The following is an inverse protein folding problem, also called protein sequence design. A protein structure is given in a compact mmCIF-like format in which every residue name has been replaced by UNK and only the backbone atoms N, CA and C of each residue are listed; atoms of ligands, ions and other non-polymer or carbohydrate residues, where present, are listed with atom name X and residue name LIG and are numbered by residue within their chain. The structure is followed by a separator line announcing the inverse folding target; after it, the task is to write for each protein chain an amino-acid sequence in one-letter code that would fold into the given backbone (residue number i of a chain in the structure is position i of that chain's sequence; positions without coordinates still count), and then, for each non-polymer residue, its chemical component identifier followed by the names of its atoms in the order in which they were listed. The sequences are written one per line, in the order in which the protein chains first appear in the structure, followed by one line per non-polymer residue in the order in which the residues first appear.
data_IF_687446067230
#
_entry.id   IF_687446067230
#
_cell.length_a   1.000
_cell.length_b   1.000
_cell.length_c   1.000
_cell.angle_alpha   90.00
_cell.angle_beta   90.00
_cell.angle_gamma   90.00
#
_symmetry.space_group_name_H-M   'P 1'
#
loop_
_entity.id
_entity.type
_entity.pdbx_description
1 polymer ?
#
# COMPACT_ATOMS: atom_id res chain seq x y z
N UNK A 1 16.32 -1.06 -11.10
CA UNK A 1 16.73 -2.20 -9.96
C UNK A 1 17.92 -2.54 -10.57
N UNK A 2 18.79 -3.16 -9.89
CA UNK A 2 20.15 -3.74 -9.76
C UNK A 2 20.22 -4.50 -10.79
N UNK A 3 18.94 -5.53 -11.26
CA UNK A 3 19.01 -6.75 -12.36
C UNK A 3 17.82 -6.38 -12.74
N UNK A 4 17.72 -6.09 -13.96
CA UNK A 4 16.30 -7.01 -14.93
C UNK A 4 16.16 -5.07 -15.71
N UNK A 5 14.82 -4.89 -16.02
CA UNK A 5 14.66 -3.54 -17.05
C UNK A 5 14.19 -2.90 -15.81
N UNK A 6 14.12 -1.57 -16.40
CA UNK A 6 13.58 -0.40 -15.37
C UNK A 6 12.36 -0.72 -15.38
N UNK A 7 11.77 -0.65 -14.13
CA UNK A 7 10.35 -0.14 -13.43
C UNK A 7 9.19 0.53 -13.21
N UNK A 8 8.56 1.16 -14.38
CA UNK A 8 7.96 2.73 -13.98
C UNK A 8 6.78 2.07 -13.02
N UNK A 9 6.88 3.23 -11.91
CA UNK A 9 5.94 3.18 -11.25
C UNK A 9 5.42 3.99 -10.37
N UNK A 10 4.44 4.71 -10.24
CA UNK A 10 3.84 5.64 -9.48
C UNK A 10 3.52 5.34 -7.95
N UNK A 11 3.95 3.99 -7.49
CA UNK A 11 4.16 3.68 -5.76
C UNK A 11 5.83 4.28 -5.28
N UNK A 12 5.14 5.09 -4.00
CA UNK A 12 6.22 5.49 -3.64
C UNK A 12 7.28 4.59 -2.78
N UNK A 13 6.57 3.56 -2.21
CA UNK A 13 7.24 2.56 -1.56
C UNK A 13 7.89 1.61 -2.58
N UNK A 14 7.43 1.03 -3.66
CA UNK A 14 8.35 0.47 -4.16
C UNK A 14 9.54 1.85 -4.71
N UNK A 15 9.69 2.47 -5.23
CA UNK A 15 10.90 3.55 -4.90
C UNK A 15 11.52 3.09 -4.06
N UNK A 16 11.35 3.82 -3.12
CA UNK A 16 11.78 4.08 -1.81
C UNK A 16 12.69 2.60 -1.85
N UNK A 17 12.30 1.43 -2.18
CA UNK A 17 13.00 0.17 -1.86
C UNK A 17 14.24 -0.54 -2.43
N UNK A 18 13.89 0.50 -3.47
CA UNK A 18 14.93 0.18 -4.84
C UNK A 18 16.32 1.07 -4.87
N UNK A 19 15.97 2.61 -3.31
CA UNK A 19 16.69 3.21 -3.29
C UNK A 19 18.39 2.99 -2.52
N UNK A 20 19.30 2.70 -3.09
CA UNK A 20 20.64 2.75 -2.18
C UNK A 20 21.90 3.67 -2.94
N UNK A 21 22.37 4.48 -1.86
CA UNK A 21 23.37 5.43 -1.95
C UNK A 21 24.61 4.69 -1.23
N UNK A 22 25.80 5.62 -2.24
CA UNK A 22 27.25 4.95 -2.52
C UNK A 22 27.95 5.47 -0.89
N UNK A 23 27.39 6.98 -0.04
CA UNK A 23 27.91 6.95 1.09
C UNK A 23 27.05 6.50 2.14
N UNK A 24 27.43 6.15 2.92
CA UNK A 24 26.91 5.01 4.04
C UNK A 24 26.25 5.76 4.84
N UNK A 25 26.54 7.24 5.57
CA UNK A 25 25.83 8.63 6.51
C UNK A 25 24.68 7.91 5.61
N UNK A 26 24.75 8.51 4.25
CA UNK A 26 23.46 9.07 3.23
C UNK A 26 22.38 7.93 3.32
N UNK A 27 23.19 6.27 2.94
CA UNK A 27 21.95 4.99 2.73
C UNK A 27 21.77 4.62 3.86
N UNK A 28 22.40 5.39 5.32
CA UNK A 28 21.50 5.31 6.61
C UNK A 28 20.63 5.98 6.36
N UNK A 29 20.15 6.99 6.42
CA UNK A 29 19.06 8.13 6.17
C UNK A 29 18.39 7.20 4.92
N UNK A 30 18.51 6.90 3.94
CA UNK A 30 17.90 6.24 2.97
C UNK A 30 17.24 5.14 3.77
N UNK A 31 18.02 4.36 4.45
CA UNK A 31 17.13 3.17 4.94
C UNK A 31 15.87 3.44 6.26
N UNK A 32 15.93 4.75 6.77
CA UNK A 32 15.04 5.29 7.37
C UNK A 32 13.66 5.44 7.12
N UNK A 33 13.97 6.87 6.11
CA UNK A 33 12.82 6.78 4.69
C UNK A 33 12.24 5.66 4.22
N UNK A 34 12.94 4.43 3.83
CA UNK A 34 12.06 3.15 3.50
C UNK A 34 11.35 2.66 4.49
N UNK A 35 11.80 2.58 5.84
CA UNK A 35 11.15 2.16 7.09
C UNK A 35 9.57 2.95 7.06
N UNK A 36 9.90 4.14 7.21
CA UNK A 36 8.68 4.72 6.90
C UNK A 36 7.69 4.62 6.17
N UNK A 37 8.30 4.27 4.59
CA UNK A 37 7.18 3.99 3.27
C UNK A 37 6.68 2.74 3.88
N UNK A 38 7.23 1.51 3.83
CA UNK A 38 6.87 0.46 4.20
C UNK A 38 5.82 0.52 5.27
N UNK A 39 6.09 0.98 6.29
CA UNK A 39 4.68 0.88 7.83
C UNK A 39 3.90 1.50 7.35
N UNK A 40 4.10 2.78 6.22
CA UNK A 40 2.94 3.50 5.90
C UNK A 40 2.02 2.38 4.66
N UNK A 41 2.42 1.49 4.16
CA UNK A 41 2.49 0.40 3.33
C UNK A 41 1.50 -0.55 4.27
N UNK A 42 2.10 -0.85 4.93
CA UNK A 42 1.70 -2.44 5.67
C UNK A 42 0.54 -2.07 6.51
N UNK A 43 0.41 -0.76 6.78
CA UNK A 43 -0.67 -0.48 7.78
C UNK A 43 -2.05 0.29 7.11
N UNK A 44 -1.72 1.17 6.14
CA UNK A 44 -2.58 1.66 4.89
C UNK A 44 -2.96 1.42 3.50
N UNK A 45 -1.59 0.52 3.77
CA UNK A 45 -1.67 0.41 2.21
C UNK A 45 -1.66 1.59 1.04
N UNK A 46 -1.40 3.21 1.53
CA UNK A 46 -1.68 4.01 0.62
C UNK A 46 -0.89 5.21 1.86
N UNK A 47 -0.49 6.46 0.97
CA UNK A 47 -0.47 7.49 1.52
C UNK A 47 1.52 7.49 1.69
N UNK A 48 2.32 6.20 0.98
CA UNK A 48 3.41 6.49 1.45
C UNK A 48 4.49 7.27 0.67
N UNK A 49 3.83 8.07 -0.25
CA UNK A 49 5.04 9.43 -0.79
C UNK A 49 4.79 10.48 0.49
N UNK A 50 3.43 10.25 0.72
CA UNK A 50 2.95 11.82 1.89
C UNK A 50 3.48 11.59 3.09
N UNK A 51 3.77 10.26 3.56
CA UNK A 51 4.28 9.54 4.71
C UNK A 51 5.64 10.26 4.60
N UNK A 52 6.32 9.72 3.71
CA UNK A 52 7.97 10.05 3.04
C UNK A 52 7.90 11.95 2.99
N UNK A 53 7.31 12.63 2.91
CA UNK A 53 7.52 14.07 2.87
C UNK A 53 7.13 14.42 3.35
N UNK A 54 6.10 14.16 4.86
CA UNK A 54 6.44 14.44 6.04
C UNK A 54 7.39 14.14 6.85
N UNK A 55 8.38 13.20 6.73
CA UNK A 55 9.02 12.63 7.92
C UNK A 55 10.10 13.58 7.56
N UNK A 56 10.12 13.92 6.00
CA UNK A 56 10.91 15.01 5.02
C UNK A 56 10.98 16.37 5.59
N UNK A 57 9.79 16.77 6.45
CA UNK A 57 9.89 17.87 6.77
C UNK A 57 9.60 18.24 8.13
N UNK A 58 9.72 17.35 8.98
CA UNK A 58 9.77 16.89 10.51
C UNK A 58 11.37 16.34 10.98
N UNK A 59 11.93 16.45 10.37
CA UNK A 59 13.26 16.29 10.22
C UNK A 59 14.19 17.28 9.80
N UNK A 60 13.59 17.84 8.97
CA UNK A 60 14.36 19.46 8.78
C UNK A 60 14.27 20.01 9.85
N UNK A 61 12.82 20.64 10.23
CA UNK A 61 12.64 21.06 11.31
C UNK A 61 13.09 20.73 12.61
N UNK A 62 13.13 19.63 12.95
CA UNK A 62 13.68 19.11 14.25
C UNK A 62 15.24 19.33 13.78
N UNK A 63 15.88 18.81 12.70
CA UNK A 63 17.11 19.32 12.99
C UNK A 63 17.67 20.89 13.08
N UNK A 64 17.17 22.33 12.71
CA UNK A 64 17.05 23.66 13.05
C UNK A 64 17.00 23.37 14.84
N UNK A 65 15.93 22.91 15.21
CA UNK A 65 15.95 22.87 16.51
C UNK A 65 17.50 22.53 17.43
N UNK A 66 17.80 20.98 17.24
CA UNK A 66 18.94 20.20 17.64
C UNK A 66 19.91 21.71 17.22
N UNK A 67 20.33 21.80 16.38
CA UNK A 67 21.55 22.67 16.00
C UNK A 67 21.30 23.76 16.61
N UNK A 68 20.50 24.52 17.19
CA UNK A 68 19.94 25.53 17.94
C UNK A 68 20.13 25.60 19.37
N UNK A 69 20.58 24.28 19.90
CA UNK A 69 21.53 23.65 21.36
C UNK A 69 19.74 22.82 22.10
N UNK A 70 18.80 22.54 21.51
CA UNK A 70 17.70 21.79 22.05
C UNK A 70 17.90 20.57 22.15
N UNK A 71 17.30 20.17 23.19
CA UNK A 71 17.57 18.46 23.51
C UNK A 71 17.02 17.89 22.75
N UNK A 72 17.76 16.87 21.92
CA UNK A 72 16.78 16.03 20.94
C UNK A 72 15.83 15.06 21.53
N UNK A 73 15.97 14.42 22.99
CA UNK A 73 14.92 13.74 23.79
C UNK A 73 13.71 14.12 23.73
N UNK A 74 13.62 16.00 24.11
CA UNK A 74 12.64 16.50 24.76
C UNK A 74 11.79 17.24 23.63
N UNK A 75 12.78 17.21 22.35
CA UNK A 75 12.04 17.72 21.15
C UNK A 75 11.63 15.94 20.63
N UNK A 76 12.02 14.99 21.00
CA UNK A 76 10.94 13.77 20.43
C UNK A 76 9.51 14.15 21.81
N UNK A 77 9.99 14.16 22.75
CA UNK A 77 8.49 14.45 23.15
C UNK A 77 7.61 14.97 23.15
N UNK A 78 7.95 16.51 22.20
CA UNK A 78 7.34 17.30 21.77
C UNK A 78 6.20 16.69 20.78
N UNK A 79 7.25 16.18 19.96
CA UNK A 79 6.88 15.37 18.59
C UNK A 79 5.71 14.66 18.72
N UNK A 80 5.52 13.72 20.10
CA UNK A 80 4.96 12.68 19.92
C UNK A 80 3.37 12.95 20.75
N UNK A 81 4.12 14.60 21.27
CA UNK A 81 2.58 15.00 22.14
C UNK A 81 1.64 15.97 20.12
N UNK A 82 2.70 16.26 18.98
CA UNK A 82 2.08 16.87 18.74
C UNK A 82 1.11 15.58 17.69
N UNK A 83 1.98 14.95 17.64
CA UNK A 83 1.39 13.80 16.83
C UNK A 83 0.10 12.85 17.56
N UNK A 84 0.11 12.52 18.53
CA UNK A 84 -0.97 12.51 19.22
C UNK A 84 -2.47 13.28 19.45
N UNK A 85 -2.17 14.87 19.04
CA UNK A 85 -2.78 15.46 18.93
C UNK A 85 -3.51 15.80 17.72
N UNK A 86 -3.27 15.80 16.48
CA UNK A 86 -3.18 16.03 15.02
C UNK A 86 -3.96 14.31 14.57
N UNK A 87 -3.85 13.32 15.22
CA UNK A 87 -3.95 11.75 15.08
C UNK A 87 -5.67 11.85 15.76
N UNK A 88 -6.10 12.62 17.17
CA UNK A 88 -7.16 12.42 17.53
C UNK A 88 -7.75 13.69 16.89
N UNK A 89 -7.07 14.62 16.33
CA UNK A 89 -8.19 15.84 15.77
C UNK A 89 -8.71 14.45 14.05
N UNK A 90 -7.43 14.14 13.44
CA UNK A 90 -8.33 13.35 11.96
C UNK A 90 -9.20 12.37 12.61
N UNK A 91 -8.61 11.61 13.57
CA UNK A 91 -10.09 10.97 13.83
C UNK A 91 -10.98 10.96 14.11
N UNK A 92 -11.45 12.49 14.29
CA UNK A 92 -12.91 13.32 14.92
C UNK A 92 -13.24 13.84 13.66
N UNK A 93 -12.34 13.87 12.49
CA UNK A 93 -12.60 14.14 10.85
C UNK A 93 -12.96 13.04 9.85
N UNK A 94 -12.60 12.13 10.27
CA UNK A 94 -12.71 10.50 9.69
C UNK A 94 -13.95 10.40 9.08
N UNK A 95 -14.49 10.05 8.20
CA UNK A 95 -16.15 9.85 7.67
C UNK A 95 -15.95 7.98 7.56
N UNK A 96 -16.84 7.64 8.22
CA UNK A 96 -17.32 5.94 7.41
C UNK A 96 -17.25 5.76 5.74
N UNK A 97 -16.36 4.80 5.41
CA UNK A 97 -16.45 4.40 4.55
C UNK A 97 -17.64 3.56 3.83
N UNK A 98 -19.47 3.99 3.52
CA UNK A 98 -19.68 2.87 3.68
C UNK A 98 -20.77 2.79 2.21
N UNK A 99 -20.93 3.84 1.60
CA UNK A 99 -21.91 3.95 0.63
C UNK A 99 -20.43 3.75 -0.61
N UNK A 100 -21.02 2.88 -1.83
CA UNK A 100 -20.75 2.47 -2.96
C UNK A 100 -20.04 3.83 -3.45
N UNK A 101 -20.53 4.55 -3.52
CA UNK A 101 -20.15 6.05 -4.46
C UNK A 101 -18.98 6.40 -3.78
N UNK A 102 -18.54 6.80 -1.89
CA UNK A 102 -17.73 6.64 -1.11
C UNK A 102 -16.51 5.62 -1.37
N UNK A 103 -16.80 4.39 -1.65
CA UNK A 103 -15.81 3.43 -2.11
C UNK A 103 -14.98 3.54 -3.74
N UNK A 104 -15.96 3.55 -4.43
CA UNK A 104 -15.09 4.34 -6.08
C UNK A 104 -14.63 5.29 -5.86
N UNK A 105 -14.84 6.40 -5.10
CA UNK A 105 -14.47 7.60 -4.86
C UNK A 105 -12.69 7.44 -4.08
N UNK A 106 -12.58 6.30 -2.96
CA UNK A 106 -11.60 6.40 -2.30
C UNK A 106 -10.51 5.39 -3.23
N UNK A 107 -11.13 4.16 -4.12
CA UNK A 107 -10.52 3.29 -5.21
C UNK A 107 -9.74 4.52 -6.29
N UNK A 108 -10.57 5.33 -6.59
CA UNK A 108 -10.22 6.24 -8.11
C UNK A 108 -9.27 6.96 -7.23
N UNK A 109 -8.86 7.26 -5.92
CA UNK A 109 -7.74 8.31 -5.61
C UNK A 109 -6.63 7.31 -5.04
N UNK A 110 -7.11 6.15 -4.86
CA UNK A 110 -5.59 5.20 -4.80
C UNK A 110 -5.37 4.57 -5.84
N UNK A 111 -5.69 4.49 -7.06
CA UNK A 111 -4.99 4.55 -8.38
C UNK A 111 -5.09 5.69 -9.22
N UNK A 112 -4.49 6.36 -8.42
CA UNK A 112 -3.79 8.14 -8.70
C UNK A 112 -5.32 8.57 -9.67
N UNK A 113 -6.52 8.93 -9.58
CA UNK A 113 -7.25 9.09 -10.39
C UNK A 113 -8.01 8.17 -11.68
N UNK A 114 -7.55 7.10 -11.68
CA UNK A 114 -7.89 6.18 -12.25
C UNK A 114 -9.26 5.79 -11.99
N UNK A 115 -10.72 6.16 -12.34
CA UNK A 115 -11.87 5.92 -12.06
C UNK A 115 -12.63 5.04 -12.42
N UNK A 116 -12.00 3.90 -13.79
CA UNK A 116 -12.40 2.77 -13.69
C UNK A 116 -11.80 1.33 -13.39
N UNK A 117 -10.55 1.81 -12.55
CA UNK A 117 -10.37 1.01 -11.28
C UNK A 117 -10.75 1.29 -9.98
N UNK A 118 -11.86 2.15 -9.85
CA UNK A 118 -12.49 2.98 -8.26
C UNK A 118 -13.52 2.35 -8.59
N UNK A 119 -14.11 2.24 -9.94
CA UNK A 119 -15.28 1.37 -10.14
C UNK A 119 -15.55 0.30 -10.15
N UNK A 120 -14.26 -0.83 -11.02
CA UNK A 120 -14.11 -1.92 -11.08
C UNK A 120 -14.07 -2.49 -9.17
N UNK A 121 -13.36 -1.77 -8.15
CA UNK A 121 -13.44 -1.82 -6.76
C UNK A 121 -14.61 -2.21 -6.36
N UNK A 122 -15.31 -1.30 -6.31
CA UNK A 122 -16.55 -0.46 -5.61
C UNK A 122 -17.73 -1.79 -6.44
N UNK A 123 -17.71 -2.00 -7.14
CA UNK A 123 -18.48 -3.84 -7.85
C UNK A 123 -17.70 -4.51 -7.01
N UNK A 124 -16.64 -5.38 -7.28
CA UNK A 124 -15.93 -6.16 -5.75
C UNK A 124 -16.65 -6.08 -4.83
N UNK A 125 -16.77 -5.30 -4.72
CA UNK A 125 -17.17 -4.60 -2.84
C UNK A 125 -18.29 -5.24 -2.89
N UNK A 126 -19.59 -4.72 -3.76
CA UNK A 126 -20.60 -4.91 -3.79
C UNK A 126 -21.12 -6.29 -3.72
N UNK A 127 -19.85 -7.61 -4.76
CA UNK A 127 -20.39 -8.69 -4.91
C UNK A 127 -19.56 -9.43 -3.53
N UNK A 128 -18.88 -9.15 -3.10
CA UNK A 128 -18.20 -10.09 -1.77
C UNK A 128 -18.63 -9.37 -0.70
N UNK A 129 -19.37 -8.11 -0.27
CA UNK A 129 -19.08 -7.66 0.67
C UNK A 129 -18.17 -7.11 1.85
N UNK A 130 -18.64 -6.47 2.90
CA UNK A 130 -17.44 -5.95 3.77
C UNK A 130 -16.51 -6.89 4.43
N UNK A 131 -16.58 -8.12 4.29
CA UNK A 131 -15.75 -8.74 5.05
C UNK A 131 -15.11 -9.98 3.91
N UNK A 132 -15.23 -9.60 2.60
CA UNK A 132 -14.32 -10.09 1.18
C UNK A 132 -13.06 -9.70 1.03
N UNK A 133 -12.77 -10.49 0.74
CA UNK A 133 -11.04 -10.27 0.52
C UNK A 133 -11.11 -9.93 -1.11
N UNK A 134 -10.40 -8.63 -1.52
CA UNK A 134 -10.11 -8.35 -2.79
C UNK A 134 -8.57 -8.17 -3.22
N UNK A 135 -8.21 -9.15 -3.56
CA UNK A 135 -6.82 -9.21 -3.92
C UNK A 135 -6.38 -8.86 -5.68
N UNK A 136 -5.45 -8.40 -6.56
CA UNK A 136 -5.10 -7.63 -7.29
C UNK A 136 -4.28 -8.53 -8.21
N UNK A 137 -4.39 -9.16 -9.46
CA UNK A 137 -3.04 -9.67 -9.83
C UNK A 137 -3.40 -9.30 -11.23
N UNK A 138 -2.11 -9.68 -12.18
CA UNK A 138 -1.68 -9.30 -13.20
C UNK A 138 -2.71 -9.84 -14.19
N UNK A 139 -3.28 -9.30 -15.44
CA UNK A 139 -4.05 -10.60 -15.94
C UNK A 139 -3.27 -10.48 -17.52
N UNK A 140 -3.72 -11.32 -18.07
CA UNK A 140 -3.50 -12.01 -19.83
C UNK A 140 -3.92 -10.88 -20.44
N UNK A 141 -5.00 -10.64 -20.29
CA UNK A 141 -5.72 -9.60 -21.09
C UNK A 141 -5.11 -8.01 -21.12
N UNK A 142 -5.88 -7.48 -22.06
CA UNK A 142 -5.45 -5.83 -22.31
C UNK A 142 -6.67 -4.89 -21.66
N UNK A 143 -7.60 -5.60 -20.59
CA UNK A 143 -8.49 -4.57 -20.38
C UNK A 143 -8.81 -5.63 -18.53
N UNK A 144 -9.16 -4.45 -17.83
CA UNK A 144 -9.40 -4.83 -16.17
C UNK A 144 -10.34 -6.32 -16.39
N UNK A 145 -10.07 -7.09 -16.19
CA UNK A 145 -11.17 -8.19 -15.63
C UNK A 145 -11.62 -8.03 -14.10
N UNK A 146 -12.76 -8.24 -13.27
CA UNK A 146 -13.37 -8.83 -12.18
C UNK A 146 -13.89 -10.47 -12.47
N UNK A 147 -13.29 -11.15 -11.29
CA UNK A 147 -13.37 -12.41 -11.40
C UNK A 147 -14.00 -12.30 -9.64
N UNK A 148 -14.93 -13.40 -9.61
CA UNK A 148 -15.28 -13.38 -8.68
C UNK A 148 -15.34 -15.17 -7.89
N UNK A 149 -15.42 -15.66 -6.97
CA UNK A 149 -15.26 -16.80 -6.54
C UNK A 149 -15.98 -16.87 -4.99
N UNK A 150 -16.40 -17.84 -5.09
CA UNK A 150 -17.45 -18.01 -3.98
C UNK A 150 -16.48 -18.98 -3.05
N UNK A 151 -15.61 -18.61 -1.81
CA UNK A 151 -14.87 -19.49 -1.16
C UNK A 151 -13.84 -18.75 -0.59
N UNK A 152 -12.51 -19.33 -0.83
CA UNK A 152 -11.27 -18.56 -0.08
C UNK A 152 -10.21 -19.07 -1.31
N UNK A 153 -9.60 -18.58 -1.94
CA UNK A 153 -8.13 -18.30 -2.68
C UNK A 153 -7.35 -18.44 -2.21
N UNK A 154 -6.18 -18.99 -2.43
CA UNK A 154 -4.96 -19.57 -1.91
C UNK A 154 -3.53 -19.41 -2.68
N UNK A 155 -2.52 -19.34 -2.49
CA UNK A 155 -1.14 -19.34 -3.31
C UNK A 155 -1.37 -20.85 -3.24
N UNK A 156 -0.97 -21.99 -4.16
CA UNK A 156 0.16 -22.98 -4.00
C UNK A 156 -1.01 -24.02 -3.61
N UNK A 157 -1.86 -24.03 -4.54
CA UNK A 157 -3.45 -24.74 -4.33
C UNK A 157 -3.30 -26.53 -4.47
N UNK A 158 -1.89 -26.69 -5.35
CA UNK A 158 -1.51 -27.86 -5.92
C UNK A 158 -0.08 -28.02 -5.36
N UNK A 159 0.10 -29.33 -4.83
CA UNK A 159 1.71 -29.85 -4.69
C UNK A 159 2.51 -30.53 -5.90
N UNK A 160 2.00 -30.32 -7.13
CA UNK A 160 2.54 -30.94 -8.14
C UNK A 160 1.37 -30.60 -9.66
N UNK A 161 1.99 -30.25 -10.52
CA UNK A 161 1.45 -29.70 -12.23
C UNK A 161 0.30 -31.06 -12.50
N UNK A 162 0.70 -32.21 -12.38
CA UNK A 162 0.43 -33.39 -12.69
C UNK A 162 -1.49 -33.68 -11.52
N UNK A 163 -1.79 -32.66 -11.26
CA UNK A 163 -2.95 -32.94 -10.48
C UNK A 163 -3.91 -31.47 -11.16
N UNK A 164 -3.70 -31.24 -12.07
CA UNK A 164 -4.28 -30.31 -13.26
C UNK A 164 -4.96 -31.36 -13.98
N UNK A 165 -6.26 -31.83 -13.91
CA UNK A 165 -7.05 -32.43 -14.66
C UNK A 165 -7.85 -31.43 -15.65
N UNK A 166 -8.32 -30.00 -14.95
CA UNK A 166 -8.32 -29.23 -16.72
C UNK A 166 -7.34 -28.56 -17.18
N UNK A 167 -7.21 -29.03 -18.13
CA UNK A 167 -5.63 -28.52 -18.80
C UNK A 167 -6.05 -27.03 -19.56
N UNK A 168 -7.39 -26.66 -20.15
CA UNK A 168 -7.39 -25.53 -20.74
C UNK A 168 -7.58 -24.22 -19.92
N UNK A 169 -8.25 -24.61 -18.41
CA UNK A 169 -8.26 -23.86 -17.52
C UNK A 169 -6.99 -24.11 -16.71
N UNK A 170 -5.85 -24.76 -16.76
CA UNK A 170 -4.97 -24.79 -15.73
C UNK A 170 -5.72 -25.06 -14.36
N UNK A 171 -6.47 -25.85 -14.42
CA UNK A 171 -6.90 -26.25 -12.44
C UNK A 171 -7.43 -27.90 -12.60
N UNK A 172 -7.29 -27.88 -10.98
CA UNK A 172 -7.80 -29.14 -10.54
C UNK A 172 -9.16 -28.78 -9.95
N UNK A 173 -10.29 -29.44 -10.75
CA UNK A 173 -11.67 -29.48 -10.44
C UNK A 173 -11.66 -30.80 -9.46
N UNK A 174 -12.62 -30.82 -8.44
CA UNK A 174 -13.08 -32.14 -7.93
C UNK A 174 -14.41 -32.12 -8.02
N UNK A 175 -15.46 -33.17 -8.51
CA UNK A 175 -17.09 -33.17 -8.64
C UNK A 175 -17.30 -33.84 -7.97
N UNK A 176 -18.20 -33.32 -6.57
CA UNK A 176 -18.55 -33.84 -5.95
C UNK A 176 -17.71 -34.77 -4.73
N UNK A 177 -17.18 -33.74 -3.88
CA UNK A 177 -15.15 -34.46 -3.32
C UNK A 177 -16.03 -35.14 -1.59
#
# INVERSE_FOLDING_TARGET
KSFGAPTVTKDGVSVAKELELQDKFENMGAQMVKTVASQTSDEAGDGTTTATVLAQSIVNEGLKSVAAGFNPMDLKRGIDKAVAAAVGTLQGASQPCEEDTAIAQVGTISANSDTQVGEIIAEAMQKVGKEGVITVEEGSGIENELEVVEGMQFDRGYLSPYFINNQDRMTAELEDP
#
